data_IF_878691849511
#
_entry.id   IF_878691849511
#
_cell.length_a   1.000
_cell.length_b   1.000
_cell.length_c   1.000
_cell.angle_alpha   90.00
_cell.angle_beta   90.00
_cell.angle_gamma   90.00
#
_symmetry.space_group_name_H-M   'P 1'
#
loop_
_entity.id
_entity.type
_entity.pdbx_description
1 polymer ?
#
# COMPACT_ATOMS: atom_id res chain seq x y z
N UNK A 1 6.26 -20.80 -3.43
CA UNK A 1 7.66 -20.17 -2.66
C UNK A 1 7.67 -18.98 -2.03
N UNK A 2 7.08 -18.56 -1.26
CA UNK A 2 7.01 -17.36 0.31
C UNK A 2 8.76 -17.42 0.32
N UNK A 3 8.39 -15.94 -0.76
CA UNK A 3 9.50 -15.22 -0.93
C UNK A 3 10.71 -14.69 0.15
N UNK A 4 9.99 -14.71 1.46
CA UNK A 4 11.10 -14.22 2.27
C UNK A 4 10.21 -14.90 3.62
N UNK A 5 10.96 -15.58 4.48
CA UNK A 5 10.91 -15.58 5.92
C UNK A 5 10.18 -14.87 6.46
N UNK A 6 9.24 -13.99 6.10
CA UNK A 6 8.68 -13.36 6.95
C UNK A 6 7.48 -14.26 7.78
N UNK A 7 7.15 -13.45 9.23
CA UNK A 7 6.11 -14.08 10.08
C UNK A 7 4.88 -13.21 9.99
N UNK A 8 3.66 -13.74 8.97
CA UNK A 8 2.55 -13.07 9.24
C UNK A 8 2.46 -12.46 10.78
N UNK A 9 1.80 -11.86 11.25
CA UNK A 9 1.40 -11.14 12.52
C UNK A 9 -0.21 -10.64 12.27
N UNK A 10 -0.41 -11.36 13.32
CA UNK A 10 -1.89 -11.20 13.53
C UNK A 10 -2.27 -9.94 15.10
N UNK A 11 -2.44 -9.16 14.34
CA UNK A 11 -2.79 -7.61 15.83
C UNK A 11 -4.02 -7.03 15.33
N UNK A 12 -4.63 -6.67 16.05
CA UNK A 12 -5.96 -5.81 16.13
C UNK A 12 -7.23 -6.49 14.83
N UNK A 13 -7.20 -7.56 14.80
CA UNK A 13 -8.42 -7.70 14.15
C UNK A 13 -7.80 -8.17 12.47
N UNK A 14 -6.22 -7.77 12.38
CA UNK A 14 -5.87 -7.45 10.76
C UNK A 14 -4.88 -8.65 11.10
N UNK A 15 -4.36 -9.51 9.87
CA UNK A 15 -3.31 -9.67 9.18
C UNK A 15 -2.10 -9.08 8.62
N UNK A 16 -0.80 -8.62 9.03
CA UNK A 16 0.09 -8.26 8.42
C UNK A 16 0.99 -9.10 8.29
N UNK A 17 1.57 -9.03 6.64
CA UNK A 17 2.77 -9.99 5.92
C UNK A 17 4.02 -9.96 7.18
N UNK A 18 4.17 -8.79 8.09
CA UNK A 18 5.53 -8.93 8.39
C UNK A 18 5.34 -7.94 9.87
N UNK A 19 6.60 -8.66 10.85
CA UNK A 19 6.29 -7.79 11.96
C UNK A 19 6.90 -6.26 11.59
N UNK A 20 7.78 -5.61 10.50
CA UNK A 20 8.09 -4.46 10.25
C UNK A 20 6.16 -3.46 10.41
N UNK A 21 5.48 -4.35 9.33
CA UNK A 21 4.35 -3.83 8.96
C UNK A 21 3.47 -3.56 10.13
N UNK A 22 3.04 -4.42 11.21
CA UNK A 22 2.53 -4.36 12.36
C UNK A 22 2.93 -3.21 12.93
N UNK A 23 4.63 -3.10 13.69
CA UNK A 23 4.84 -1.97 14.38
C UNK A 23 4.83 -0.87 13.80
N UNK A 24 4.68 -0.18 12.51
CA UNK A 24 4.59 0.99 11.63
C UNK A 24 3.04 0.94 11.74
N UNK A 25 1.87 -0.22 11.99
CA UNK A 25 0.21 0.21 12.13
C UNK A 25 0.08 0.78 13.72
N UNK A 26 0.89 0.11 14.74
CA UNK A 26 0.96 0.51 15.77
C UNK A 26 1.04 1.88 15.76
N UNK A 27 2.03 2.45 15.31
CA UNK A 27 2.97 3.71 15.67
C UNK A 27 1.61 4.90 15.36
N UNK A 28 1.19 4.96 13.46
CA UNK A 28 0.38 5.32 13.07
C UNK A 28 -1.48 5.64 13.56
N UNK A 29 -1.61 4.53 14.32
CA UNK A 29 -2.50 4.14 15.50
C UNK A 29 -2.21 4.95 16.44
N UNK A 30 -1.00 5.11 17.00
CA UNK A 30 -0.68 6.10 18.03
C UNK A 30 -1.15 7.65 17.87
N UNK A 31 -0.62 7.98 16.63
CA UNK A 31 -0.34 9.03 15.83
C UNK A 31 -1.93 9.65 15.43
N UNK A 32 -2.48 8.54 15.11
CA UNK A 32 -4.29 8.77 14.96
C UNK A 32 -5.01 9.08 16.45
N UNK A 33 -4.61 8.45 17.85
CA UNK A 33 -4.71 8.63 18.74
C UNK A 33 -4.33 10.00 19.62
N UNK A 34 -3.36 10.50 18.66
CA UNK A 34 -2.80 11.80 19.28
C UNK A 34 -3.84 13.07 18.78
N UNK A 35 -4.33 12.34 17.57
CA UNK A 35 -4.57 13.30 16.51
C UNK A 35 -3.86 14.14 15.65
N UNK A 36 -2.83 13.44 15.73
CA UNK A 36 -1.41 14.06 14.51
C UNK A 36 -1.76 13.85 12.82
N UNK A 37 -2.94 12.38 12.83
CA UNK A 37 -3.17 11.89 11.95
C UNK A 37 -4.85 11.65 11.81
N UNK A 38 -5.58 11.50 10.76
CA UNK A 38 -6.93 10.95 10.55
C UNK A 38 -7.42 9.82 9.75
N UNK A 39 -8.40 8.98 9.85
CA UNK A 39 -8.71 8.28 8.63
C UNK A 39 -7.86 7.35 8.40
N UNK A 40 -7.24 6.36 9.63
CA UNK A 40 -6.48 5.27 9.06
C UNK A 40 -6.96 4.56 8.60
N UNK A 41 -6.59 4.16 7.26
CA UNK A 41 -7.07 2.82 6.50
C UNK A 41 -5.57 1.75 6.06
N UNK A 42 -5.97 0.35 6.19
CA UNK A 42 -5.15 -0.61 6.16
C UNK A 42 -5.37 -0.98 4.35
N UNK A 43 -4.82 -1.76 3.70
CA UNK A 43 -4.57 -2.86 2.44
C UNK A 43 -5.75 -1.50 1.31
N UNK A 44 -5.60 -0.40 1.51
CA UNK A 44 -6.35 0.50 0.51
C UNK A 44 -6.03 -0.08 -0.44
N UNK A 45 -6.78 -0.50 -1.79
CA UNK A 45 -6.88 -0.54 -3.10
C UNK A 45 -7.26 0.94 -4.36
N UNK A 46 -5.90 1.16 -4.64
CA UNK A 46 -5.85 1.90 -5.92
C UNK A 46 -5.80 1.31 -7.32
N UNK A 47 -7.03 1.86 -8.18
CA UNK A 47 -6.84 1.30 -9.43
C UNK A 47 -6.13 2.10 -10.30
N UNK A 48 -5.36 1.82 -10.55
CA UNK A 48 -3.75 2.06 -11.66
C UNK A 48 -4.02 2.09 -13.36
N UNK A 49 -5.08 0.47 -13.63
CA UNK A 49 -5.31 0.52 -14.95
C UNK A 49 -6.60 0.08 -15.07
N UNK A 50 -7.45 0.26 -15.80
CA UNK A 50 -9.15 -0.57 -15.66
C UNK A 50 -8.92 -1.89 -16.67
N UNK A 51 -9.82 -2.91 -16.37
CA UNK A 51 -9.48 -4.18 -16.77
C UNK A 51 -9.77 -4.09 -18.36
N UNK A 52 -8.85 -4.93 -19.24
CA UNK A 52 -9.10 -4.77 -20.28
C UNK A 52 -9.13 -6.37 -21.30
N UNK A 53 -9.86 -6.38 -22.26
CA UNK A 53 -10.07 -7.24 -22.97
C UNK A 53 -8.91 -7.13 -23.88
N UNK A 54 -7.90 -8.75 -23.63
CA UNK A 54 -6.95 -8.49 -24.77
C UNK A 54 -7.09 -9.50 -25.84
N UNK A 55 -6.78 -8.93 -27.33
CA UNK A 55 -7.32 -9.63 -28.46
C UNK A 55 -6.63 -11.41 -28.52
N UNK A 56 -7.24 -11.93 -28.35
CA UNK A 56 -6.81 -13.99 -28.41
C UNK A 56 -7.27 -14.56 -26.66
N UNK A 57 -7.68 -13.48 -26.17
CA UNK A 57 -7.94 -14.06 -24.66
C UNK A 57 -9.30 -13.84 -24.37
N UNK A 58 -9.66 -15.71 -24.02
CA UNK A 58 -10.89 -15.78 -23.82
C UNK A 58 -11.86 -14.95 -22.58
N UNK A 59 -10.98 -14.21 -21.44
CA UNK A 59 -11.94 -13.10 -20.46
C UNK A 59 -10.94 -11.80 -20.28
N UNK A 60 -11.51 -11.10 -20.22
CA UNK A 60 -11.11 -9.69 -19.60
C UNK A 60 -10.21 -9.92 -18.52
N UNK A 61 -9.02 -9.00 -18.88
CA UNK A 61 -8.33 -8.93 -17.86
C UNK A 61 -8.44 -8.06 -16.80
N UNK A 62 -8.36 -8.56 -15.05
CA UNK A 62 -8.79 -7.61 -14.35
C UNK A 62 -8.18 -6.25 -14.58
N UNK A 63 -8.71 -5.36 -13.71
CA UNK A 63 -7.77 -4.11 -13.38
C UNK A 63 -6.68 -4.62 -12.43
N UNK A 64 -5.59 -3.06 -12.98
CA UNK A 64 -4.31 -3.56 -12.06
C UNK A 64 -5.00 -2.72 -11.03
N UNK A 65 -4.00 -3.17 -9.81
CA UNK A 65 -4.58 -2.12 -8.25
C UNK A 65 -3.02 -2.05 -7.64
N UNK A 66 -2.81 -1.05 -7.29
CA UNK A 66 -1.80 -0.74 -6.44
C UNK A 66 -2.70 -1.07 -4.82
N UNK A 67 -2.12 -1.52 -3.75
CA UNK A 67 -2.88 -2.15 -2.67
C UNK A 67 -1.48 -1.53 -1.37
N UNK A 68 -1.98 -0.67 -0.96
CA UNK A 68 -1.34 0.46 -0.02
C UNK A 68 -1.65 -0.07 1.33
N UNK A 69 -0.31 -0.29 2.37
CA UNK A 69 -0.20 -0.97 3.09
C UNK A 69 -1.13 0.01 4.32
N UNK A 70 -0.88 1.74 4.35
CA UNK A 70 -1.42 2.34 4.96
C UNK A 70 -1.91 3.69 4.40
N UNK A 71 -3.14 4.30 4.69
CA UNK A 71 -3.29 5.59 3.66
C UNK A 71 -4.32 6.08 5.40
N UNK A 72 -3.92 7.58 5.24
CA UNK A 72 -4.10 8.77 6.09
C UNK A 72 -4.27 9.82 5.78
N UNK A 73 -5.11 10.67 6.52
CA UNK A 73 -4.32 12.36 6.46
C UNK A 73 -3.74 12.63 7.34
N UNK A 74 -2.44 13.70 7.00
CA UNK A 74 -1.25 14.23 7.69
C UNK A 74 -2.68 15.56 8.35
N UNK A 75 -2.83 15.72 9.39
CA UNK A 75 -2.81 16.91 10.08
C UNK A 75 -2.35 17.94 9.56
N UNK A 76 -0.92 17.99 9.75
CA UNK A 76 -0.26 19.27 9.27
C UNK A 76 0.25 19.77 8.11
N UNK A 77 -0.42 18.83 7.09
CA UNK A 77 -0.21 19.11 5.49
C UNK A 77 -1.22 18.97 4.90
N UNK A 78 -2.62 18.67 5.67
CA UNK A 78 -3.84 18.42 5.19
C UNK A 78 -3.82 17.53 3.88
N UNK A 79 -2.71 16.85 3.31
CA UNK A 79 -2.68 16.44 2.20
C UNK A 79 -3.04 14.32 2.96
N UNK A 80 -3.33 13.76 1.93
CA UNK A 80 -3.24 12.45 2.11
C UNK A 80 -2.27 11.90 1.72
N UNK A 81 -1.28 10.82 3.30
CA UNK A 81 -0.48 10.35 2.50
C UNK A 81 -0.68 8.75 2.44
N UNK A 82 0.22 8.08 1.40
CA UNK A 82 0.07 6.57 0.62
C UNK A 82 1.14 6.24 1.25
N UNK A 83 1.65 5.21 2.06
CA UNK A 83 2.65 4.49 2.84
C UNK A 83 2.63 3.23 2.62
N UNK A 84 4.21 2.27 2.63
CA UNK A 84 4.03 0.94 1.93
C UNK A 84 5.51 0.75 2.65
N UNK A 85 5.37 -0.38 3.35
CA UNK A 85 6.37 -0.68 4.20
C UNK A 85 7.14 -2.06 3.54
N UNK A 86 7.90 -1.67 2.76
CA UNK A 86 9.20 -2.13 2.04
C UNK A 86 10.60 -2.74 2.53
N UNK A 87 11.16 -3.60 2.00
CA UNK A 87 12.18 -4.35 2.48
C UNK A 87 13.09 -3.68 0.87
N UNK A 88 14.38 -3.78 1.05
CA UNK A 88 15.38 -3.24 0.24
C UNK A 88 15.27 -3.57 -1.19
N UNK A 89 14.55 -5.24 -0.83
CA UNK A 89 14.42 -6.05 -2.43
C UNK A 89 13.13 -5.77 -2.81
N UNK A 90 12.26 -5.43 -2.66
CA UNK A 90 10.41 -5.22 -2.63
C UNK A 90 10.61 -3.79 -2.97
N UNK A 91 11.70 -2.53 -2.90
CA UNK A 91 12.01 -1.56 -3.73
C UNK A 91 12.69 -1.57 -5.01
N UNK A 92 13.27 -2.59 -5.38
CA UNK A 92 14.32 -2.86 -6.46
C UNK A 92 13.10 -3.95 -7.69
N UNK A 93 11.78 -4.57 -6.87
CA UNK A 93 11.20 -4.97 -7.75
C UNK A 93 10.45 -4.19 -8.50
N UNK A 94 10.78 -5.08 -10.33
CA UNK A 94 10.22 -4.46 -11.12
C UNK A 94 9.00 -4.14 -11.36
N UNK A 95 7.75 -4.58 -10.98
CA UNK A 95 5.98 -4.56 -11.24
C UNK A 95 6.32 -3.43 -9.90
N UNK A 96 6.83 -3.76 -8.72
CA UNK A 96 6.02 -2.40 -7.78
C UNK A 96 7.01 -1.06 -8.42
N UNK A 97 7.98 -0.96 -9.07
CA UNK A 97 8.26 0.68 -9.23
C UNK A 97 7.56 0.66 -10.40
N UNK A 98 7.18 -0.05 -11.24
CA UNK A 98 6.03 0.27 -12.70
C UNK A 98 4.45 0.90 -11.90
N UNK A 99 4.54 0.07 -10.92
CA UNK A 99 3.00 0.38 -10.03
C UNK A 99 3.02 1.61 -9.31
N UNK A 100 4.22 2.12 -8.73
CA UNK A 100 4.65 3.38 -7.83
C UNK A 100 4.49 4.26 -9.10
N UNK A 101 5.19 4.28 -10.12
CA UNK A 101 5.18 5.49 -10.99
C UNK A 101 3.68 5.40 -11.64
N UNK A 102 3.22 4.59 -11.77
CA UNK A 102 1.42 4.49 -11.79
C UNK A 102 0.82 5.21 -10.72
N UNK A 103 0.84 4.97 -10.01
CA UNK A 103 0.47 5.93 -8.69
C UNK A 103 0.50 7.47 -8.99
N UNK A 104 1.48 7.78 -9.31
CA UNK A 104 1.95 9.19 -9.16
C UNK A 104 1.37 9.54 -11.10
N UNK A 105 0.97 8.89 -11.84
CA UNK A 105 0.32 9.79 -13.20
C UNK A 105 -0.85 9.50 -12.94
N UNK A 106 -1.54 8.40 -12.14
CA UNK A 106 -3.15 8.24 -12.06
C UNK A 106 -3.64 9.12 -11.02
N UNK A 107 -3.10 9.20 -10.19
CA UNK A 107 -3.84 9.74 -9.27
C UNK A 107 -3.08 10.84 -8.53
N UNK A 108 -2.06 11.38 -9.09
CA UNK A 108 -1.12 12.30 -8.60
C UNK A 108 -0.43 12.10 -7.09
N UNK A 109 -0.36 11.15 -6.53
CA UNK A 109 -0.44 10.46 -5.14
C UNK A 109 1.65 10.00 -5.50
N UNK A 110 2.23 10.72 -4.66
CA UNK A 110 3.49 9.98 -3.81
C UNK A 110 3.51 8.96 -2.93
N UNK A 111 4.09 7.61 -3.23
CA UNK A 111 3.90 6.72 -2.38
C UNK A 111 5.53 6.54 -1.45
N UNK A 112 5.03 7.06 -0.04
CA UNK A 112 6.11 6.91 1.34
C UNK A 112 6.60 5.09 1.08
N UNK A 113 7.52 5.61 1.16
CA UNK A 113 8.20 4.10 1.15
C UNK A 113 8.88 4.02 2.99
N UNK A 114 8.55 3.12 3.71
CA UNK A 114 9.10 3.08 5.15
C UNK A 114 9.93 1.57 5.04
#
# INVERSE_FOLDING_TARGET
MSKFNNKKVFFDGMTFDSKKECERYKTLKSWQEQGLINGLTCQESFVLVDGVKIAGESRKRPSVRYIADFVYLDKRTGEQVVEDVKSVITRKDKVYRIKKHLMKIIHDIDVVEV
#
